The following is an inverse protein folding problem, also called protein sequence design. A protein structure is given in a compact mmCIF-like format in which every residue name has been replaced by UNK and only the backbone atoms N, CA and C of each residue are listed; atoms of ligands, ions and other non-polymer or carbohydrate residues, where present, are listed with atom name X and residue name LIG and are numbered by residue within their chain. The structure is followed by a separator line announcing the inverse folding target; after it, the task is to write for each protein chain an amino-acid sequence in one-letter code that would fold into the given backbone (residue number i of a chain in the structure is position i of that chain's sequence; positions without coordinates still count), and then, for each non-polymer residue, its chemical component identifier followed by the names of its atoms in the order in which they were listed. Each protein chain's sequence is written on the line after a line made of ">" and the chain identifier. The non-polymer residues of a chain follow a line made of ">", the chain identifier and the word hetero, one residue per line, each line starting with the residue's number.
data_IF_285596577621
#
_entry.id   IF_285596577621
#
_cell.length_a   1.000
_cell.length_b   1.000
_cell.length_c   1.000
_cell.angle_alpha   90.00
_cell.angle_beta   90.00
_cell.angle_gamma   90.00
#
_symmetry.space_group_name_H-M   'P 1'
#
loop_
_entity.id
_entity.type
_entity.pdbx_description
1 polymer ?
#
# COMPACT_ATOMS: atom_id res chain seq x y z
N UNK A 1 33.24 14.97 32.07
CA UNK A 1 33.03 14.32 31.06
C UNK A 1 31.85 14.17 30.76
N UNK A 2 31.73 14.82 29.95
CA UNK A 2 29.70 14.73 29.37
C UNK A 2 29.95 14.65 27.39
N UNK A 3 29.24 13.63 27.12
CA UNK A 3 28.96 13.38 25.55
C UNK A 3 27.59 13.83 25.05
N UNK A 4 27.54 14.98 25.29
CA UNK A 4 25.92 15.05 24.77
C UNK A 4 25.86 14.64 23.03
N UNK A 5 25.54 13.53 22.75
CA UNK A 5 25.26 13.09 21.60
C UNK A 5 23.87 13.85 21.35
N UNK A 6 23.97 15.11 20.81
CA UNK A 6 22.76 15.53 19.73
C UNK A 6 22.42 14.38 18.47
N UNK A 7 21.72 13.93 18.74
CA UNK A 7 20.87 12.85 17.32
C UNK A 7 20.25 14.21 16.87
N UNK A 8 20.67 14.78 16.05
CA UNK A 8 19.86 15.07 14.73
C UNK A 8 18.05 15.00 14.57
N UNK A 9 17.07 15.42 14.93
CA UNK A 9 16.34 15.55 14.20
C UNK A 9 16.30 14.91 12.99
N UNK A 10 16.30 13.72 12.33
CA UNK A 10 15.97 13.15 11.53
C UNK A 10 14.75 13.97 10.65
N UNK A 11 14.89 14.70 9.42
CA UNK A 11 14.27 15.46 8.42
C UNK A 11 12.52 14.61 8.64
N UNK A 12 12.07 15.81 8.63
CA UNK A 12 10.71 15.30 8.80
C UNK A 12 10.31 15.41 7.07
N UNK A 13 10.02 14.35 6.56
CA UNK A 13 9.50 14.68 4.96
C UNK A 13 8.37 14.82 5.51
N UNK A 14 8.24 16.51 4.57
CA UNK A 14 6.92 17.56 4.42
C UNK A 14 5.87 16.86 3.18
N UNK A 15 4.82 15.96 4.04
CA UNK A 15 4.01 15.22 2.17
C UNK A 15 2.98 16.30 2.64
N UNK A 16 2.85 17.55 2.32
CA UNK A 16 1.95 18.62 2.06
C UNK A 16 1.40 17.50 1.21
N UNK A 17 -0.56 17.40 1.49
CA UNK A 17 -1.36 17.90 0.60
C UNK A 17 -2.40 17.62 -0.17
N UNK A 18 -3.36 16.56 -0.07
CA UNK A 18 -4.15 16.89 -1.16
C UNK A 18 -4.53 16.23 -2.65
N UNK A 19 -4.49 15.34 -2.84
CA UNK A 19 -4.86 14.32 -3.59
C UNK A 19 -5.79 12.99 -3.08
N UNK A 20 -6.33 12.55 -2.57
CA UNK A 20 -6.73 10.88 -2.37
C UNK A 20 -5.98 10.06 -3.46
N UNK A 21 -4.49 10.22 -3.62
CA UNK A 21 -3.76 9.57 -4.85
C UNK A 21 -3.81 8.22 -3.56
N UNK A 22 -4.57 6.86 -3.79
CA UNK A 22 -4.25 5.70 -2.64
C UNK A 22 -2.56 5.63 -2.95
N UNK A 23 -1.70 6.10 -1.61
CA UNK A 23 -0.31 5.52 -1.56
C UNK A 23 -0.77 4.13 -1.59
N UNK A 24 -0.45 3.10 -2.37
CA UNK A 24 -0.79 1.81 -1.92
C UNK A 24 1.30 1.14 -1.96
N UNK A 25 1.47 0.55 -1.42
CA UNK A 25 3.00 0.25 -0.92
C UNK A 25 2.64 -1.31 -1.39
N UNK A 26 3.83 -1.70 -1.64
CA UNK A 26 4.09 -3.27 -1.75
C UNK A 26 3.71 -3.75 -0.36
N UNK A 27 3.03 -5.15 -0.04
CA UNK A 27 3.16 -5.44 1.58
C UNK A 27 1.47 -5.50 1.83
N UNK A 28 0.79 -4.03 1.51
CA UNK A 28 -0.54 -3.35 1.75
C UNK A 28 -1.42 -5.02 1.59
N UNK A 29 -2.13 -5.01 2.53
CA UNK A 29 -3.00 -5.86 2.35
C UNK A 29 -4.56 -4.74 1.86
N UNK A 30 -5.11 -5.33 0.51
CA UNK A 30 -6.39 -4.46 0.37
C UNK A 30 -7.41 -5.81 -0.25
N UNK A 31 -8.59 -4.76 -0.31
CA UNK A 31 -9.63 -5.47 -1.29
C UNK A 31 -9.82 -4.92 -2.62
N UNK A 32 -10.25 -5.92 -3.61
CA UNK A 32 -10.82 -5.72 -5.04
C UNK A 32 -12.33 -4.97 -4.19
N UNK A 33 -12.66 -4.14 -5.61
CA UNK A 33 -14.20 -3.31 -5.91
C UNK A 33 -15.25 -4.59 -5.96
N UNK A 34 -14.79 -5.64 -6.38
CA UNK A 34 -15.35 -6.62 -6.85
C UNK A 34 -16.17 -7.47 -5.48
N UNK A 35 -15.43 -7.28 -4.31
CA UNK A 35 -15.51 -7.68 -3.14
C UNK A 35 -14.70 -9.02 -2.97
N UNK A 36 -14.34 -9.62 -3.80
CA UNK A 36 -13.48 -11.20 -3.96
C UNK A 36 -12.16 -11.31 -2.90
N UNK A 37 -12.90 -10.96 -1.36
CA UNK A 37 -11.72 -11.44 -0.61
C UNK A 37 -10.31 -10.30 -0.37
N UNK A 38 -9.36 -10.80 0.19
CA UNK A 38 -8.59 -9.85 0.49
C UNK A 38 -7.33 -10.25 0.10
N UNK A 39 -6.51 -9.79 -0.48
CA UNK A 39 -4.96 -9.88 -1.44
C UNK A 39 -4.34 -9.04 -0.61
N UNK A 40 -2.75 -9.53 -0.94
CA UNK A 40 -1.47 -8.87 -0.84
C UNK A 40 -0.92 -8.09 -2.01
N UNK A 41 -0.47 -6.84 -1.82
CA UNK A 41 0.14 -6.14 -2.99
C UNK A 41 1.98 -7.11 -2.96
N UNK A 42 2.13 -7.22 -3.90
CA UNK A 42 3.37 -7.83 -4.54
C UNK A 42 4.64 -6.79 -4.82
N UNK A 43 3.71 -5.95 -5.80
CA UNK A 43 4.48 -4.74 -6.69
C UNK A 43 3.63 -4.00 -7.12
N UNK A 44 3.88 -2.82 -7.33
CA UNK A 44 3.17 -1.59 -8.58
C UNK A 44 4.15 -1.33 -9.70
N UNK A 45 3.29 -0.82 -10.67
CA UNK A 45 4.34 -0.32 -11.68
C UNK A 45 2.99 0.73 -11.91
N UNK A 46 4.00 2.21 -11.16
CA UNK A 46 3.08 3.43 -11.25
C UNK A 46 3.16 3.92 -12.44
N UNK A 47 4.17 3.59 -13.66
CA UNK A 47 3.88 3.85 -15.26
C UNK A 47 2.65 3.40 -15.92
N UNK A 48 2.28 2.13 -15.46
CA UNK A 48 1.18 1.53 -16.41
C UNK A 48 -0.20 1.59 -15.31
N UNK A 49 0.00 2.00 -14.26
CA UNK A 49 -1.62 1.80 -12.99
C UNK A 49 -1.78 0.47 -12.38
N UNK A 50 -1.10 -0.22 -12.90
CA UNK A 50 -1.33 -1.29 -12.50
C UNK A 50 -0.52 -1.90 -10.84
N UNK A 51 -0.63 -2.64 -10.39
CA UNK A 51 -0.27 -3.83 -9.47
C UNK A 51 -0.28 -4.82 -9.89
N UNK A 52 0.80 -5.88 -9.03
CA UNK A 52 0.32 -7.45 -8.30
C UNK A 52 -0.05 -7.74 -7.45
N UNK A 53 -0.77 -8.78 -7.25
CA UNK A 53 -1.57 -8.84 -6.24
C UNK A 53 -1.78 -10.60 -5.98
N UNK A 54 -1.69 -11.18 -4.85
CA UNK A 54 -2.30 -12.01 -4.46
C UNK A 54 -3.41 -12.61 -3.35
N UNK A 55 -3.94 -13.57 -3.48
CA UNK A 55 -4.23 -13.87 -2.34
C UNK A 55 -3.78 -13.87 -0.86
N UNK A 56 -4.66 -13.22 0.32
CA UNK A 56 -4.50 -13.20 1.58
C UNK A 56 -5.54 -13.53 2.20
N UNK A 57 -5.54 -14.30 3.49
CA UNK A 57 -4.23 -15.10 3.77
C UNK A 57 -3.65 -16.19 2.76
N UNK A 58 -3.05 -16.40 3.24
CA UNK A 58 -1.36 -17.34 2.50
C UNK A 58 -2.33 -19.03 2.22
N UNK A 59 -2.84 -19.30 1.23
CA UNK A 59 -2.99 -20.90 1.25
C UNK A 59 -2.09 -22.04 1.12
N UNK A 60 -2.43 -22.75 1.84
CA UNK A 60 -1.03 -23.97 1.85
C UNK A 60 -0.96 -24.39 0.67
N UNK A 61 -1.82 -24.60 -0.08
CA UNK A 61 -1.22 -24.84 -1.78
C UNK A 61 -0.67 -23.77 -2.42
N UNK A 62 -0.61 -22.54 -2.03
CA UNK A 62 -0.10 -21.14 -2.29
C UNK A 62 -0.91 -20.35 -3.22
N UNK A 63 -0.73 -19.14 -3.12
CA UNK A 63 -1.63 -18.16 -3.67
C UNK A 63 -0.44 -17.71 -4.53
N UNK A 64 -1.57 -17.85 -6.10
CA UNK A 64 -1.06 -17.15 -7.23
C UNK A 64 -1.50 -15.83 -7.55
N UNK A 65 -0.16 -15.23 -8.19
CA UNK A 65 0.01 -13.22 -8.43
C UNK A 65 -0.60 -13.23 -9.73
N UNK A 66 -1.43 -12.27 -9.75
CA UNK A 66 -1.85 -11.81 -10.81
C UNK A 66 -1.60 -10.52 -10.86
N UNK A 67 -1.77 -9.92 -12.24
CA UNK A 67 -2.42 -7.91 -12.64
C UNK A 67 -3.42 -7.66 -12.17
N UNK A 68 -3.90 -6.43 -11.45
CA UNK A 68 -5.07 -5.30 -11.38
C UNK A 68 -4.30 -4.48 -11.81
N UNK A 69 -5.96 -3.30 -12.37
CA UNK A 69 -5.43 -2.21 -12.52
C UNK A 69 -5.99 -1.56 -10.96
N UNK A 70 -4.84 -0.23 -10.54
CA UNK A 70 -5.36 0.11 -9.53
C UNK A 70 -6.83 0.50 -9.27
N UNK A 71 -7.50 0.72 -10.13
CA UNK A 71 -8.95 1.07 -10.35
C UNK A 71 -9.89 0.37 -9.56
N UNK A 72 -9.28 -0.91 -9.75
CA UNK A 72 -10.32 -2.24 -9.24
C UNK A 72 -10.19 -2.37 -7.80
N UNK A 73 -9.17 -1.60 -7.18
CA UNK A 73 -9.36 -1.81 -5.54
C UNK A 73 -10.14 -0.68 -5.11
N UNK A 74 -10.66 -1.18 -4.14
CA UNK A 74 -11.60 -0.45 -2.90
C UNK A 74 -10.12 0.08 -1.83
N UNK A 75 -10.33 1.25 -2.22
CA UNK A 75 -9.71 2.36 -1.07
C UNK A 75 -10.53 2.17 0.39
N UNK A 76 -10.44 2.05 1.56
CA UNK A 76 -11.02 2.68 2.42
C UNK A 76 -11.36 3.92 2.09
N UNK A 77 -12.89 4.28 1.96
CA UNK A 77 -13.26 6.27 1.85
C UNK A 77 -12.78 6.41 3.16
N UNK A 78 -11.57 7.38 3.11
CA UNK A 78 -11.72 8.48 4.43
C UNK A 78 -12.54 9.10 4.88
N UNK A 79 -13.52 8.35 5.54
CA UNK A 79 -14.37 9.00 5.83
C UNK A 79 -14.03 10.34 6.84
N UNK A 80 -13.41 11.12 6.03
CA UNK A 80 -13.13 12.95 6.73
C UNK A 80 -14.54 13.72 7.67
N UNK A 81 -14.40 13.29 8.77
CA UNK A 81 -15.04 14.22 10.10
C UNK A 81 -14.35 14.99 10.46
#
# INVERSE_FOLDING_TARGET
>A
MSNELSLTLGSHCDQQSSRSVMTLHQGDCIKLRSGEGSFQVIGIDDDHDRCWIRQWPLDPHGCPVFEVALEQISTPVEEFE
#
